data_IF_658690439359
#
_entry.id   IF_658690439359
#
_cell.length_a   1.000
_cell.length_b   1.000
_cell.length_c   1.000
_cell.angle_alpha   90.00
_cell.angle_beta   90.00
_cell.angle_gamma   90.00
#
_symmetry.space_group_name_H-M   'P 1'
#
loop_
_entity.id
_entity.type
_entity.pdbx_description
1 polymer ?
#
# COMPACT_ATOMS: atom_id res chain seq x y z
N UNK A 1 -2.54 27.30 3.86
CA UNK A 1 -1.87 26.57 2.43
C UNK A 1 -3.64 25.97 2.15
N UNK A 2 -3.87 26.14 0.70
CA UNK A 2 -5.41 25.48 -0.04
C UNK A 2 -5.28 24.20 -0.21
N UNK A 3 -6.02 23.55 0.51
CA UNK A 3 -6.30 22.19 0.07
C UNK A 3 -6.62 21.16 -0.78
N UNK A 4 -7.04 22.15 -1.91
CA UNK A 4 -7.94 22.48 -3.12
C UNK A 4 -6.75 21.27 -4.01
N UNK A 5 -5.57 21.29 -4.26
CA UNK A 5 -4.39 20.48 -5.32
C UNK A 5 -4.53 19.14 -5.03
N UNK A 6 -4.85 19.14 -3.54
CA UNK A 6 -4.04 17.54 -2.57
C UNK A 6 -5.27 16.73 -2.96
N UNK A 7 -6.46 17.18 -2.85
CA UNK A 7 -7.45 16.54 -3.21
C UNK A 7 -7.50 16.19 -4.70
N UNK A 8 -7.29 16.74 -5.61
CA UNK A 8 -7.56 16.31 -6.88
C UNK A 8 -6.27 15.06 -7.42
N UNK A 9 -5.36 15.40 -6.84
CA UNK A 9 -4.01 14.11 -6.82
C UNK A 9 -4.29 13.12 -6.07
N UNK A 10 -5.13 13.21 -4.65
CA UNK A 10 -5.58 11.86 -4.04
C UNK A 10 -7.08 11.55 -5.05
N UNK A 11 -7.65 12.21 -5.81
CA UNK A 11 -8.33 11.80 -6.38
C UNK A 11 -8.02 11.10 -7.57
N UNK A 12 -7.00 11.37 -8.21
CA UNK A 12 -6.65 10.77 -9.56
C UNK A 12 -5.86 9.35 -8.88
N UNK A 13 -5.38 9.73 -8.02
CA UNK A 13 -4.33 8.82 -7.29
C UNK A 13 -5.48 7.03 -7.21
N UNK A 14 -6.56 7.78 -6.80
CA UNK A 14 -8.11 6.87 -6.85
C UNK A 14 -8.83 5.97 -7.79
N UNK A 15 -8.73 6.87 -8.26
CA UNK A 15 -9.51 6.31 -10.03
C UNK A 15 -7.95 5.65 -10.55
N UNK A 16 -6.97 5.72 -10.96
CA UNK A 16 -6.15 4.68 -11.51
C UNK A 16 -5.80 3.55 -10.63
N UNK A 17 -5.79 3.17 -8.90
CA UNK A 17 -5.71 2.32 -8.70
C UNK A 17 -7.18 1.78 -8.64
N UNK A 18 -8.62 2.36 -8.84
CA UNK A 18 -9.58 1.48 -9.00
C UNK A 18 -9.90 0.88 -10.39
N UNK A 19 -9.60 1.45 -11.46
CA UNK A 19 -9.28 1.22 -12.95
C UNK A 19 -8.39 -0.45 -12.88
N UNK A 20 -7.00 -0.34 -12.25
CA UNK A 20 -6.19 -0.88 -11.84
C UNK A 20 -6.14 -2.76 -11.20
N UNK A 21 -7.11 -2.10 -10.06
CA UNK A 21 -7.50 -3.07 -9.32
C UNK A 21 -8.73 -3.71 -10.58
N UNK A 22 -9.66 -3.31 -11.05
CA UNK A 22 -10.64 -3.83 -12.20
C UNK A 22 -9.66 -5.00 -12.85
N UNK A 23 -9.16 -4.36 -13.49
CA UNK A 23 -8.50 -5.12 -14.86
C UNK A 23 -7.32 -6.37 -14.32
N UNK A 24 -7.23 -6.08 -13.28
CA UNK A 24 -6.22 -7.06 -12.63
C UNK A 24 -6.89 -8.12 -12.10
N UNK A 25 -7.80 -8.28 -11.41
CA UNK A 25 -8.61 -9.13 -10.49
C UNK A 25 -8.83 -10.65 -11.10
N UNK A 26 -9.07 -11.33 -12.41
CA UNK A 26 -8.58 -12.43 -13.26
C UNK A 26 -7.81 -12.93 -13.72
N UNK A 27 -6.29 -11.97 -13.61
CA UNK A 27 -5.17 -12.65 -13.99
C UNK A 27 -4.34 -12.86 -12.99
N UNK A 28 -3.76 -14.13 -13.82
CA UNK A 28 -2.84 -15.19 -12.76
C UNK A 28 -1.71 -14.25 -12.39
N UNK A 29 -1.56 -14.22 -11.32
CA UNK A 29 -0.29 -13.48 -10.35
C UNK A 29 0.54 -13.90 -10.43
N UNK A 30 2.10 -13.68 -11.11
CA UNK A 30 3.04 -14.05 -10.92
C UNK A 30 3.97 -13.65 -9.85
N UNK A 31 4.93 -14.72 -9.41
CA UNK A 31 5.84 -14.85 -8.66
C UNK A 31 7.19 -14.38 -8.78
N UNK A 32 8.24 -14.72 -10.21
CA UNK A 32 8.72 -14.14 -10.74
C UNK A 32 9.31 -13.38 -11.97
N UNK A 33 10.56 -12.76 -11.83
CA UNK A 33 10.29 -11.56 -12.76
C UNK A 33 10.29 -10.34 -12.90
N UNK A 34 10.77 -9.02 -13.27
CA UNK A 34 10.35 -7.73 -13.04
C UNK A 34 8.84 -7.10 -13.50
N UNK A 35 8.02 -6.69 -12.67
CA UNK A 35 6.53 -6.33 -12.68
C UNK A 35 6.92 -5.00 -12.25
N UNK A 36 5.69 -3.84 -13.13
CA UNK A 36 5.68 -2.84 -12.73
C UNK A 36 4.30 -2.79 -11.86
N UNK A 37 3.35 -3.37 -12.79
CA UNK A 37 2.18 -3.64 -12.50
C UNK A 37 1.48 -4.44 -10.77
N UNK A 38 1.31 -3.57 -9.58
CA UNK A 38 1.11 -3.85 -8.43
C UNK A 38 -0.04 -5.02 -8.39
N UNK A 39 -0.81 -5.04 -9.09
CA UNK A 39 -2.21 -5.98 -9.09
C UNK A 39 -1.17 -7.37 -9.54
N UNK A 40 -1.16 -6.87 -10.40
CA UNK A 40 -0.61 -8.58 -10.84
C UNK A 40 0.81 -9.29 -10.23
N UNK A 41 1.36 -8.42 -8.92
CA UNK A 41 2.29 -9.28 -7.90
C UNK A 41 1.45 -10.28 -6.91
N UNK A 42 2.15 -11.39 -7.18
CA UNK A 42 2.01 -12.52 -5.38
C UNK A 42 1.90 -11.44 -4.24
N UNK A 43 1.08 -11.97 -3.47
CA UNK A 43 0.49 -11.70 -2.19
C UNK A 43 1.75 -11.61 -1.43
N UNK A 44 3.24 -12.30 -1.42
CA UNK A 44 4.13 -12.69 -0.71
C UNK A 44 5.03 -11.10 -1.44
N UNK A 45 4.77 -11.25 -2.58
CA UNK A 45 5.70 -10.02 -3.06
C UNK A 45 5.46 -8.51 -2.64
N UNK A 46 3.96 -8.67 -2.26
CA UNK A 46 3.26 -6.93 -2.19
C UNK A 46 3.19 -7.35 -0.42
N UNK A 47 3.88 -8.02 0.60
CA UNK A 47 4.29 -8.20 1.90
C UNK A 47 5.70 -8.13 1.86
N UNK A 48 6.88 -8.33 1.29
CA UNK A 48 7.89 -7.58 1.08
C UNK A 48 8.17 -6.50 0.93
N UNK A 49 7.47 -6.16 -0.01
CA UNK A 49 7.40 -4.66 -0.59
C UNK A 49 6.50 -3.68 0.58
N UNK A 50 5.78 -4.11 0.78
CA UNK A 50 4.82 -3.89 2.17
C UNK A 50 6.28 -3.37 3.44
N UNK A 51 6.74 -4.16 3.77
CA UNK A 51 7.73 -4.44 5.09
C UNK A 51 8.73 -3.56 4.65
N UNK A 52 9.58 -3.52 3.17
CA UNK A 52 10.14 -2.74 2.60
C UNK A 52 9.98 -0.57 2.93
N UNK A 53 8.96 -0.46 2.55
CA UNK A 53 8.06 0.68 2.91
C UNK A 53 7.97 0.89 4.55
N UNK A 54 8.61 0.14 5.45
CA UNK A 54 8.42 0.62 6.98
C UNK A 54 9.50 1.57 7.45
N UNK A 55 10.27 2.05 6.56
CA UNK A 55 11.29 2.87 6.78
C UNK A 55 10.68 4.51 6.16
N UNK A 56 9.56 4.30 5.30
CA UNK A 56 9.03 5.73 5.02
C UNK A 56 7.99 6.47 5.70
N UNK A 57 7.76 5.40 6.96
CA UNK A 57 6.93 6.25 8.16
C UNK A 57 7.34 7.45 8.75
N UNK A 58 8.32 7.24 8.72
CA UNK A 58 9.07 8.23 9.95
C UNK A 58 10.02 9.59 8.75
N UNK A 59 9.69 9.15 7.37
CA UNK A 59 9.95 10.19 6.53
C UNK A 59 8.25 11.24 6.03
N UNK A 60 7.54 10.52 5.92
CA UNK A 60 6.45 11.34 6.35
C UNK A 60 5.84 11.60 7.26
N UNK A 61 6.41 11.72 8.04
CA UNK A 61 6.20 12.33 9.71
C UNK A 61 6.71 13.93 9.78
N UNK A 62 8.12 12.96 9.20
CA UNK A 62 9.12 14.85 9.12
C UNK A 62 8.62 15.81 8.27
N UNK A 63 8.25 14.63 7.01
CA UNK A 63 7.44 16.06 6.00
C UNK A 63 6.03 16.68 6.67
N UNK A 64 4.79 15.50 7.38
CA UNK A 64 4.11 16.61 7.74
C UNK A 64 4.40 17.58 8.48
N UNK A 65 5.37 17.60 9.48
CA UNK A 65 5.80 18.83 10.22
C UNK A 65 6.51 19.83 9.84
N UNK A 66 7.85 19.33 8.99
CA UNK A 66 8.50 20.26 8.59
C UNK A 66 8.32 21.16 7.23
N UNK A 67 7.45 20.41 6.06
CA UNK A 67 7.35 21.05 5.19
C UNK A 67 6.12 21.38 4.82
N UNK A 68 5.22 20.52 5.83
CA UNK A 68 3.51 21.30 5.09
C UNK A 68 3.08 22.01 6.61
N UNK A 69 4.07 22.19 7.57
CA UNK A 69 4.29 23.14 8.90
C UNK A 69 3.11 22.89 9.89
N UNK A 70 2.40 21.28 9.64
CA UNK A 70 1.00 20.98 10.45
C UNK A 70 1.71 20.69 12.01
N UNK A 71 0.84 21.14 12.95
CA UNK A 71 1.16 21.27 14.31
C UNK A 71 1.17 19.93 14.71
N UNK A 72 2.00 19.54 15.61
CA UNK A 72 2.77 17.71 16.37
C UNK A 72 1.35 17.25 16.66
N UNK A 73 0.46 17.57 17.20
CA UNK A 73 -1.02 16.83 17.47
C UNK A 73 -1.47 16.22 15.92
N UNK A 74 -1.54 17.12 14.83
CA UNK A 74 -2.06 16.76 13.50
C UNK A 74 -1.34 15.82 12.86
N UNK A 75 0.27 15.89 13.18
CA UNK A 75 1.32 14.84 12.31
C UNK A 75 1.08 13.44 13.23
N UNK A 76 1.28 13.96 14.50
CA UNK A 76 0.85 11.89 15.62
C UNK A 76 -0.15 11.58 14.78
N UNK A 77 -1.21 12.08 14.66
CA UNK A 77 -2.99 11.41 14.29
C UNK A 77 -2.51 11.11 12.90
N UNK A 78 -2.02 11.70 11.61
CA UNK A 78 -1.76 11.67 10.51
C UNK A 78 -0.73 10.11 10.64
N UNK A 79 0.05 9.78 11.13
CA UNK A 79 1.25 9.23 11.09
C UNK A 79 0.72 7.79 11.77
N UNK A 80 -0.16 7.98 12.78
CA UNK A 80 -0.67 6.91 13.32
C UNK A 80 -1.60 6.30 12.53
N UNK A 81 -2.72 6.99 12.06
CA UNK A 81 -3.68 6.78 11.13
C UNK A 81 -2.97 5.77 9.69
N UNK A 82 -2.24 6.28 8.95
CA UNK A 82 -1.41 5.97 8.05
C UNK A 82 -0.20 4.47 8.70
N UNK A 83 -0.12 4.06 9.79
CA UNK A 83 0.60 3.39 10.64
C UNK A 83 -0.25 1.95 10.51
N UNK A 84 -1.53 2.40 10.96
CA UNK A 84 -2.51 1.60 11.09
C UNK A 84 -3.18 0.88 9.64
N UNK A 85 -3.50 1.82 8.85
CA UNK A 85 -3.78 1.45 7.39
C UNK A 85 -2.44 0.22 6.87
N UNK A 86 -1.57 1.02 7.05
CA UNK A 86 0.03 -0.28 6.55
C UNK A 86 -0.16 -1.20 7.21
N UNK A 87 -0.32 -0.95 8.82
CA UNK A 87 -0.61 -3.02 9.51
C UNK A 87 -1.59 -3.76 8.72
N UNK A 88 -2.83 -2.96 8.68
CA UNK A 88 -4.40 -3.69 8.07
C UNK A 88 -3.46 -3.99 6.51
N UNK A 89 -2.82 -3.61 5.50
CA UNK A 89 -2.08 -3.94 4.27
C UNK A 89 -1.45 -4.89 4.82
N UNK A 90 -0.40 -5.24 5.55
CA UNK A 90 0.56 -5.99 5.66
C UNK A 90 -0.40 -7.58 6.25
N UNK A 91 -1.27 -7.49 7.57
CA UNK A 91 -1.98 -8.57 7.61
C UNK A 91 -2.97 -9.26 6.44
N UNK A 92 -3.36 -8.03 5.74
CA UNK A 92 -4.13 -9.06 4.55
C UNK A 92 -3.32 -9.50 3.58
N UNK A 93 -2.23 -8.77 3.40
CA UNK A 93 -1.32 -9.64 2.58
C UNK A 93 -0.77 -10.67 3.09
N UNK A 94 -0.27 -10.84 4.32
CA UNK A 94 0.11 -11.95 4.33
C UNK A 94 -0.82 -13.26 4.61
N UNK A 95 -2.15 -12.90 5.36
CA UNK A 95 -3.77 -14.15 5.42
C UNK A 95 -3.62 -14.51 3.90
N UNK A 96 -3.43 -13.43 2.86
CA UNK A 96 -3.33 -14.30 1.30
C UNK A 96 -2.84 -15.10 0.92
N UNK A 97 -1.18 -14.59 1.17
CA UNK A 97 0.05 -15.27 1.04
C UNK A 97 -0.64 -16.44 1.56
N UNK A 98 -0.85 -16.46 2.94
CA UNK A 98 -0.63 -18.07 3.21
C UNK A 98 -2.07 -18.89 2.67
N UNK A 99 -2.98 -18.36 2.79
CA UNK A 99 -4.09 -18.85 1.68
C UNK A 99 -3.62 -19.32 0.31
N UNK A 100 -2.88 -18.76 -0.71
CA UNK A 100 -2.12 -19.34 -1.82
C UNK A 100 -1.04 -20.30 -1.59
N UNK A 101 -0.62 -20.55 -1.00
CA UNK A 101 0.27 -21.61 -0.03
C UNK A 101 -0.29 -22.63 0.13
N UNK A 102 -1.30 -22.71 0.86
CA UNK A 102 -2.19 -23.57 1.09
C UNK A 102 -3.02 -24.14 -0.21
N UNK A 103 -3.29 -23.60 -0.89
CA UNK A 103 -4.39 -23.91 -2.34
C UNK A 103 -3.56 -24.47 -2.93
N UNK A 104 -1.87 -24.29 -3.13
CA UNK A 104 -0.59 -24.99 -3.60
C UNK A 104 -0.16 -25.99 -3.32
N UNK A 105 0.01 -26.18 -1.87
CA UNK A 105 0.00 -27.42 -1.37
C UNK A 105 -1.18 -28.69 -1.29
N UNK A 106 -1.85 -28.55 -1.50
CA UNK A 106 -3.09 -29.13 -1.92
C UNK A 106 -3.54 -29.73 -3.09
N UNK A 107 -2.88 -28.78 -4.14
CA UNK A 107 -2.85 -29.27 -5.61
C UNK A 107 -1.72 -29.88 -6.08
N UNK A 108 -0.80 -30.13 -5.46
CA UNK A 108 0.60 -30.85 -5.66
C UNK A 108 0.71 -31.99 -4.90
#
# INVERSE_FOLDING_TARGET
>A
MELGPFVVILIGVLIITFVLSTRNKNKQKVDKGFKANYYRLSYRRKMIRTLWLLPTLPIIYLMVVYVLEYGMGAAITLTAAAAILWTVQLAYNYLQYKKEEQERNINS
#
